data_IF_204037430405
#
_entry.id   IF_204037430405
#
_cell.length_a   1.000
_cell.length_b   1.000
_cell.length_c   1.000
_cell.angle_alpha   90.00
_cell.angle_beta   90.00
_cell.angle_gamma   90.00
#
_symmetry.space_group_name_H-M   'P 1'
#
loop_
_entity.id
_entity.type
_entity.pdbx_description
1 polymer ?
#
# COMPACT_ATOMS: atom_id res chain seq x y z
N UNK A 1 -9.02 5.62 19.78
CA UNK A 1 -7.73 6.39 18.97
C UNK A 1 -8.21 5.81 17.41
N UNK A 2 -9.14 7.01 16.39
CA UNK A 2 -9.47 7.22 15.39
C UNK A 2 -8.40 6.57 14.55
N UNK A 3 -7.86 5.72 14.35
CA UNK A 3 -7.35 5.39 12.89
C UNK A 3 -6.94 6.09 11.85
N UNK A 4 -6.49 7.12 11.57
CA UNK A 4 -6.25 8.16 10.11
C UNK A 4 -6.39 7.23 9.15
N UNK A 5 -7.91 7.47 8.74
CA UNK A 5 -7.41 6.97 6.91
C UNK A 5 -6.48 7.28 6.30
N UNK A 6 -5.42 6.91 5.93
CA UNK A 6 -4.48 6.32 4.89
C UNK A 6 -4.78 6.64 4.07
N UNK A 7 -5.21 7.76 3.14
CA UNK A 7 -5.82 8.37 1.66
C UNK A 7 -4.76 8.05 0.34
N UNK A 8 -3.27 8.19 0.71
CA UNK A 8 -2.83 8.29 -0.28
C UNK A 8 -2.25 7.24 -1.65
N UNK A 9 -2.62 6.05 -1.34
CA UNK A 9 -3.17 4.95 -2.68
C UNK A 9 -4.46 4.15 -3.19
N UNK A 10 -5.57 4.98 -2.11
CA UNK A 10 -6.90 4.64 -2.91
C UNK A 10 -7.62 5.36 -3.79
N UNK A 11 -6.60 5.94 -5.24
CA UNK A 11 -7.47 6.46 -6.33
C UNK A 11 -7.36 5.52 -7.29
N UNK A 12 -8.05 6.16 -8.33
CA UNK A 12 -8.25 5.17 -9.25
C UNK A 12 -7.10 4.59 -10.27
N UNK A 13 -6.73 3.21 -10.74
CA UNK A 13 -5.58 3.04 -11.49
C UNK A 13 -4.38 2.67 -10.73
N UNK A 14 -4.71 3.11 -8.96
CA UNK A 14 -3.68 2.82 -8.12
C UNK A 14 -3.40 1.23 -8.48
N UNK A 15 -2.02 0.84 -8.26
CA UNK A 15 -1.79 -0.74 -8.03
C UNK A 15 -0.07 -0.81 -7.60
N UNK A 16 0.01 -1.66 -6.61
CA UNK A 16 0.84 -2.01 -5.46
C UNK A 16 1.84 -3.45 -6.61
N UNK A 17 3.32 -3.44 -6.87
CA UNK A 17 4.04 -5.23 -6.77
C UNK A 17 4.18 -4.89 -5.29
N UNK A 18 4.14 -6.46 -5.09
CA UNK A 18 5.14 -6.80 -3.90
C UNK A 18 6.18 -7.96 -4.15
N UNK A 19 7.72 -7.02 -3.52
CA UNK A 19 8.64 -7.48 -3.98
C UNK A 19 9.54 -8.23 -2.18
N UNK A 20 9.85 -9.30 -2.00
CA UNK A 20 10.22 -10.04 -1.26
C UNK A 20 11.40 -9.69 -0.97
N UNK A 21 12.15 -9.46 -2.05
CA UNK A 21 13.92 -9.29 -2.19
C UNK A 21 14.13 -8.16 -1.98
N UNK A 22 13.62 -6.84 -2.02
CA UNK A 22 14.05 -5.55 -1.65
C UNK A 22 13.90 -5.53 -0.08
N UNK A 23 15.46 -5.29 -0.04
CA UNK A 23 15.84 -4.86 1.13
C UNK A 23 16.20 -3.36 1.29
N UNK A 24 15.41 -2.94 2.62
CA UNK A 24 15.15 -1.59 3.27
C UNK A 24 16.48 -0.75 3.73
N UNK A 25 17.64 -1.73 3.94
CA UNK A 25 18.94 -1.23 4.40
C UNK A 25 19.92 -1.87 4.09
N UNK A 26 21.34 -1.46 3.80
CA UNK A 26 22.38 -2.37 3.71
C UNK A 26 22.48 -3.45 4.21
N UNK A 27 23.47 -4.31 4.36
CA UNK A 27 23.74 -5.53 5.37
C UNK A 27 22.61 -6.32 5.59
N UNK A 28 21.23 -5.87 5.23
CA UNK A 28 20.22 -6.66 5.69
C UNK A 28 19.97 -7.99 4.60
N UNK A 29 19.27 -8.94 5.10
CA UNK A 29 18.88 -10.45 4.10
C UNK A 29 17.54 -10.00 3.71
N UNK A 30 17.12 -10.27 2.22
CA UNK A 30 15.87 -10.18 1.87
C UNK A 30 15.14 -11.41 2.22
N UNK A 31 13.94 -11.29 1.74
CA UNK A 31 12.63 -11.95 2.35
C UNK A 31 12.53 -13.54 1.70
N UNK A 32 12.32 -14.31 1.98
CA UNK A 32 12.67 -15.35 1.01
C UNK A 32 11.52 -16.40 1.62
N UNK A 33 10.43 -17.00 0.74
CA UNK A 33 9.19 -18.44 0.87
C UNK A 33 10.21 -19.06 0.45
N UNK A 34 10.56 -20.30 0.79
CA UNK A 34 10.90 -21.75 1.01
C UNK A 34 12.59 -21.41 0.00
N UNK A 35 12.80 -20.67 0.02
CA UNK A 35 14.29 -20.18 -0.55
C UNK A 35 14.09 -19.27 -1.33
N UNK A 36 12.88 -18.76 -2.24
CA UNK A 36 12.61 -17.94 -3.67
C UNK A 36 12.25 -17.12 -2.83
N UNK A 37 12.66 -15.62 -3.60
CA UNK A 37 11.63 -14.44 -3.51
C UNK A 37 10.22 -14.45 -4.06
N UNK A 38 9.37 -13.86 -3.26
CA UNK A 38 8.33 -13.65 -3.74
C UNK A 38 7.74 -12.46 -4.37
N UNK A 39 7.24 -12.22 -5.60
CA UNK A 39 7.28 -11.35 -6.63
C UNK A 39 5.36 -11.64 -6.35
N UNK A 40 4.65 -10.69 -6.25
CA UNK A 40 3.23 -10.56 -6.14
C UNK A 40 2.98 -8.77 -7.28
N UNK A 41 2.73 -9.34 -8.60
CA UNK A 41 2.65 -8.35 -9.36
C UNK A 41 0.77 -7.70 -8.74
N UNK A 42 0.91 -6.23 -8.88
CA UNK A 42 -0.28 -5.91 -9.61
C UNK A 42 -1.88 -6.22 -8.60
N UNK A 43 -1.48 -5.28 -6.94
CA UNK A 43 -2.20 -5.72 -5.92
C UNK A 43 -3.21 -4.35 -6.13
N UNK A 44 -4.16 -3.86 -5.41
CA UNK A 44 -4.60 -3.05 -5.92
C UNK A 44 -6.16 -3.01 -4.70
N UNK A 45 -6.89 -2.20 -4.69
CA UNK A 45 -8.09 -1.71 -3.88
C UNK A 45 -9.53 -1.75 -4.89
N UNK A 46 -10.15 -2.75 -4.26
CA UNK A 46 -11.31 -3.34 -4.89
C UNK A 46 -12.61 -2.24 -4.98
N UNK A 47 -13.08 -1.86 -5.87
CA UNK A 47 -13.56 -1.11 -6.08
C UNK A 47 -15.92 -1.28 -6.53
N UNK A 48 -16.35 -0.83 -5.97
CA UNK A 48 -17.84 -0.72 -6.24
C UNK A 48 -18.44 -0.37 -7.77
N UNK A 49 -19.53 -0.79 -8.40
CA UNK A 49 -20.03 -0.57 -9.69
C UNK A 49 -19.91 1.02 -9.63
N UNK A 50 -19.96 2.34 -8.77
CA UNK A 50 -19.80 3.46 -9.12
C UNK A 50 -17.87 3.79 -8.51
N UNK A 51 -17.36 2.74 -8.61
CA UNK A 51 -15.94 3.17 -8.88
C UNK A 51 -15.39 3.41 -7.38
N UNK A 52 -16.27 3.54 -6.47
CA UNK A 52 -15.86 3.81 -4.85
C UNK A 52 -14.73 2.59 -4.19
N UNK A 53 -14.08 2.97 -3.47
CA UNK A 53 -13.28 2.26 -2.73
C UNK A 53 -13.76 1.21 -1.94
N UNK A 54 -13.79 0.05 -1.86
CA UNK A 54 -14.67 -0.85 -0.87
C UNK A 54 -13.92 -0.75 0.25
N UNK A 55 -14.76 -0.33 1.41
CA UNK A 55 -14.15 -0.24 2.84
C UNK A 55 -15.10 -0.70 3.67
N UNK A 56 -14.46 -1.20 4.90
CA UNK A 56 -15.58 -1.13 6.32
C UNK A 56 -14.24 -0.62 7.40
N UNK A 57 -15.23 -0.38 8.40
CA UNK A 57 -14.38 -0.17 9.54
C UNK A 57 -13.49 -1.06 10.34
N UNK A 58 -12.93 -0.19 10.61
CA UNK A 58 -12.27 0.86 11.39
C UNK A 58 -11.13 1.53 10.27
N UNK A 59 -11.50 1.23 9.22
CA UNK A 59 -10.54 1.91 7.87
C UNK A 59 -9.91 0.69 6.99
N UNK A 60 -10.31 -0.30 6.78
CA UNK A 60 -10.05 -1.48 6.33
C UNK A 60 -10.52 -1.31 4.72
N UNK A 61 -9.44 -1.59 3.60
CA UNK A 61 -9.58 -1.38 2.36
C UNK A 61 -9.73 -2.97 1.64
N UNK A 62 -10.39 -3.31 0.86
CA UNK A 62 -10.89 -4.67 0.02
C UNK A 62 -9.87 -4.49 -1.00
N UNK A 63 -8.84 -5.51 -0.67
CA UNK A 63 -7.64 -5.93 -1.56
C UNK A 63 -7.87 -6.69 -2.61
N UNK A 64 -7.50 -6.61 -3.98
CA UNK A 64 -7.63 -7.75 -4.26
C UNK A 64 -5.86 -8.21 -5.47
N UNK A 65 -5.69 -9.33 -5.91
CA UNK A 65 -4.25 -9.58 -6.77
C UNK A 65 -4.93 -9.90 -8.09
N UNK A 66 -4.56 -9.33 -9.23
CA UNK A 66 -3.98 -10.02 -10.51
C UNK A 66 -3.19 -11.01 -10.52
N UNK A 67 -4.10 -12.65 -10.73
CA UNK A 67 -3.08 -13.35 -11.24
C UNK A 67 -2.51 -13.39 -12.60
N UNK A 68 -1.62 -13.31 -13.36
CA UNK A 68 -1.42 -13.27 -14.77
C UNK A 68 -1.46 -14.10 -15.31
N UNK A 69 -1.50 -15.80 -14.61
CA UNK A 69 -1.42 -16.97 -15.48
C UNK A 69 -2.95 -17.59 -15.13
N UNK A 70 -4.09 -16.70 -14.75
CA UNK A 70 -5.14 -16.94 -15.10
C UNK A 70 -6.23 -15.55 -15.28
N UNK A 71 -6.03 -16.18 -16.76
CA UNK A 71 -7.53 -15.37 -17.56
C UNK A 71 -8.55 -15.65 -17.78
N UNK A 72 -9.54 -15.33 -17.74
CA UNK A 72 -10.91 -15.52 -18.06
C UNK A 72 -11.42 -15.97 -19.36
N UNK A 73 -12.22 -16.91 -19.85
CA UNK A 73 -12.49 -17.43 -21.22
C UNK A 73 -12.53 -16.50 -22.09
N UNK A 74 -13.13 -15.11 -21.51
CA UNK A 74 -12.93 -13.83 -22.85
C UNK A 74 -11.31 -13.12 -22.60
N UNK A 75 -11.12 -13.58 -22.36
CA UNK A 75 -9.53 -13.43 -22.55
C UNK A 75 -9.12 -11.78 -21.05
N UNK A 76 -10.17 -11.47 -20.45
CA UNK A 76 -10.05 -10.50 -19.54
C UNK A 76 -9.17 -10.93 -18.13
N UNK A 77 -8.69 -10.02 -17.40
CA UNK A 77 -8.09 -10.14 -16.53
C UNK A 77 -8.49 -10.82 -15.32
N UNK A 78 -7.83 -11.56 -14.38
CA UNK A 78 -8.73 -12.34 -13.14
C UNK A 78 -8.44 -11.44 -12.02
N UNK A 79 -9.08 -11.49 -11.18
CA UNK A 79 -8.65 -10.26 -10.05
C UNK A 79 -8.82 -11.38 -8.91
N UNK A 80 -8.42 -12.03 -7.68
CA UNK A 80 -8.24 -12.78 -6.62
C UNK A 80 -8.58 -11.85 -5.75
N UNK A 81 -9.78 -11.99 -4.98
CA UNK A 81 -9.62 -12.02 -3.31
C UNK A 81 -8.68 -12.31 -2.55
N UNK A 82 -8.14 -10.85 -1.78
CA UNK A 82 -7.51 -11.20 -0.99
C UNK A 82 -7.92 -10.83 0.77
N UNK A 83 -9.03 -10.16 0.60
CA UNK A 83 -9.74 -9.79 1.41
C UNK A 83 -9.28 -8.39 2.54
N UNK A 84 -9.56 -7.79 3.50
CA UNK A 84 -9.78 -6.41 4.40
C UNK A 84 -8.60 -6.29 5.03
N UNK A 85 -7.97 -5.50 4.75
CA UNK A 85 -6.69 -4.84 5.17
C UNK A 85 -6.46 -3.06 5.38
N UNK A 86 -5.78 -2.63 6.32
CA UNK A 86 -5.32 -1.92 6.93
C UNK A 86 -4.49 -0.97 6.24
N UNK A 87 -3.65 -1.26 5.34
CA UNK A 87 -2.24 -1.02 4.64
C UNK A 87 -0.98 -2.07 4.43
N UNK A 88 -0.21 -2.05 3.81
CA UNK A 88 0.13 -2.29 3.75
C UNK A 88 1.43 -3.81 4.38
N UNK A 89 1.72 -3.27 5.61
CA UNK A 89 1.69 -4.36 6.53
C UNK A 89 0.96 -5.16 6.77
N UNK A 90 -0.65 -5.21 6.52
CA UNK A 90 -1.55 -5.70 7.28
C UNK A 90 -1.13 -6.91 5.32
N UNK A 91 -1.32 -6.16 4.20
CA UNK A 91 -1.28 -6.91 2.92
C UNK A 91 0.25 -7.49 3.17
N UNK A 92 1.48 -7.03 3.52
CA UNK A 92 2.61 -8.14 2.94
C UNK A 92 2.07 -9.73 3.80
N UNK A 93 1.82 -9.35 5.40
CA UNK A 93 1.65 -10.23 6.51
C UNK A 93 0.55 -11.87 5.72
N UNK A 94 -0.57 -10.80 4.91
CA UNK A 94 -1.76 -11.64 4.61
C UNK A 94 -0.88 -12.32 2.92
N UNK A 95 -0.04 -11.59 2.03
CA UNK A 95 0.70 -11.83 0.83
C UNK A 95 1.99 -13.31 1.51
N UNK A 96 2.83 -13.28 2.55
CA UNK A 96 3.51 -13.66 2.79
C UNK A 96 2.79 -15.54 3.72
N UNK A 97 1.65 -14.88 4.15
CA UNK A 97 0.61 -16.11 5.22
C UNK A 97 0.09 -17.12 3.88
N UNK A 98 -0.39 -16.24 3.00
CA UNK A 98 -1.42 -16.74 1.63
C UNK A 98 -0.21 -17.70 0.57
N UNK A 99 0.64 -17.07 0.06
CA UNK A 99 1.66 -17.56 -0.83
C UNK A 99 2.81 -18.72 0.12
N UNK A 100 2.99 -18.93 1.34
CA UNK A 100 3.83 -19.75 1.86
C UNK A 100 3.02 -20.96 2.19
N UNK A 101 1.90 -20.77 2.17
CA UNK A 101 0.89 -22.03 2.84
C UNK A 101 0.75 -23.11 1.67
N UNK A 102 0.85 -22.34 0.28
CA UNK A 102 0.95 -22.91 -0.79
C UNK A 102 2.34 -23.90 -1.75
N UNK A 103 3.30 -22.56 -0.71
CA UNK A 103 4.36 -23.12 -1.21
C UNK A 103 5.68 -23.84 -0.37
N UNK A 104 4.94 -23.85 1.28
CA UNK A 104 6.47 -24.08 2.25
C UNK A 104 5.79 -23.39 3.15
N UNK A 105 5.75 -24.04 4.21
CA UNK A 105 5.98 -23.40 5.97
C UNK A 105 6.91 -22.28 6.21
N UNK A 106 8.23 -22.26 4.98
CA UNK A 106 9.72 -21.71 5.64
C UNK A 106 9.66 -20.53 5.21
N UNK A 107 9.09 -19.16 5.78
CA UNK A 107 9.62 -17.67 5.34
C UNK A 107 10.36 -17.56 6.41
N UNK A 108 11.77 -16.75 5.81
CA UNK A 108 13.29 -16.64 6.23
C UNK A 108 13.07 -15.14 5.72
N UNK A 109 13.45 -14.12 6.51
CA UNK A 109 13.80 -12.73 6.30
C UNK A 109 14.92 -12.29 7.55
N UNK A 110 14.85 -10.71 7.57
CA UNK A 110 15.79 -9.92 8.41
C UNK A 110 14.99 -9.96 9.84
N UNK A 111 15.67 -10.07 10.59
CA UNK A 111 15.50 -10.26 12.34
C UNK A 111 14.35 -9.21 12.38
N UNK A 112 13.02 -9.38 12.75
CA UNK A 112 11.80 -8.08 12.96
C UNK A 112 11.35 -7.72 11.89
N UNK A 113 11.40 -7.80 10.92
CA UNK A 113 10.90 -7.84 9.65
C UNK A 113 9.42 -8.32 9.65
N UNK A 114 9.39 -9.74 9.71
CA UNK A 114 8.16 -10.32 9.97
C UNK A 114 7.60 -10.01 11.07
N UNK A 115 8.20 -9.56 12.53
CA UNK A 115 6.88 -9.04 13.74
C UNK A 115 6.94 -7.94 13.81
N UNK A 116 7.57 -7.07 13.02
CA UNK A 116 7.55 -5.49 13.47
C UNK A 116 7.31 -4.38 12.38
N UNK A 117 7.21 -4.96 11.10
CA UNK A 117 7.19 -4.72 9.83
C UNK A 117 7.96 -3.23 8.99
N UNK A 118 9.01 -3.57 9.94
CA UNK A 118 10.41 -2.81 9.35
C UNK A 118 10.64 -2.82 8.19
N UNK A 119 10.31 -0.83 7.19
CA UNK A 119 10.76 -1.72 5.70
C UNK A 119 9.85 -2.29 5.12
N UNK A 120 8.35 -2.86 5.17
CA UNK A 120 7.12 -3.25 4.81
C UNK A 120 7.27 -2.02 3.41
N UNK A 121 6.86 -1.06 3.37
CA UNK A 121 6.59 0.30 2.87
C UNK A 121 7.66 0.30 1.60
N UNK A 122 9.32 -0.55 1.84
CA UNK A 122 10.03 -0.24 0.68
C UNK A 122 9.94 -1.56 -0.33
N UNK A 123 9.23 -2.59 0.08
CA UNK A 123 8.84 -3.92 -0.68
C UNK A 123 7.74 -3.56 -1.75
N UNK A 124 6.94 -2.77 -1.31
CA UNK A 124 6.17 -2.62 -2.34
C UNK A 124 6.52 -0.99 -3.61
N UNK A 125 6.14 -1.00 -4.72
CA UNK A 125 6.62 -0.27 -5.58
C UNK A 125 5.09 -0.37 -6.23
N UNK A 126 4.74 1.48 -6.08
CA UNK A 126 3.59 2.10 -6.42
C UNK A 126 3.44 2.36 -7.98
N UNK A 127 2.37 2.02 -8.59
CA UNK A 127 2.37 2.23 -10.13
C UNK A 127 1.17 3.20 -10.11
N UNK A 128 0.63 3.94 -10.78
CA UNK A 128 -0.29 4.94 -11.54
C UNK A 128 -0.11 4.76 -12.97
N UNK A 129 -1.07 4.95 -13.96
CA UNK A 129 -1.23 4.91 -15.05
C UNK A 129 -0.43 6.14 -15.47
N UNK A 130 0.46 6.39 -16.37
CA UNK A 130 0.87 7.44 -16.87
C UNK A 130 2.09 8.28 -16.22
N UNK A 131 2.22 7.52 -14.46
CA UNK A 131 3.36 8.21 -14.13
C UNK A 131 4.52 6.90 -14.43
N UNK A 132 5.82 7.43 -13.40
CA UNK A 132 6.49 6.10 -13.23
C UNK A 132 6.60 5.67 -12.14
N UNK A 133 6.92 3.95 -12.03
CA UNK A 133 7.12 3.32 -11.24
C UNK A 133 7.92 4.10 -9.93
N UNK A 134 7.60 3.88 -8.44
CA UNK A 134 8.00 4.89 -7.39
C UNK A 134 7.93 3.75 -6.29
N UNK A 135 8.82 4.06 -5.11
CA UNK A 135 8.89 3.16 -4.38
C UNK A 135 7.94 3.60 -3.28
N UNK A 136 6.74 2.62 -2.56
CA UNK A 136 5.50 3.06 -1.82
C UNK A 136 6.30 3.93 -0.72
N UNK A 137 7.37 3.78 -0.14
CA UNK A 137 7.97 4.86 1.14
C UNK A 137 7.58 6.62 0.34
N UNK A 138 8.30 6.20 -0.88
CA UNK A 138 8.87 7.62 -1.63
C UNK A 138 7.02 8.58 -1.40
N UNK A 139 6.17 7.91 -2.28
CA UNK A 139 4.74 7.94 -2.38
C UNK A 139 4.30 8.73 -1.27
N UNK A 140 4.39 7.58 -0.42
CA UNK A 140 4.22 8.05 1.15
C UNK A 140 4.39 9.38 1.69
N UNK A 141 5.89 9.64 1.94
CA UNK A 141 6.35 10.55 2.20
C UNK A 141 6.02 12.08 1.25
N UNK A 142 6.00 12.18 0.14
CA UNK A 142 5.28 13.21 -0.64
C UNK A 142 4.16 13.45 -0.24
N UNK A 143 3.22 12.39 -0.07
CA UNK A 143 1.47 12.76 0.66
C UNK A 143 1.78 13.59 1.62
N UNK A 144 2.76 12.74 2.65
CA UNK A 144 2.84 13.30 4.42
C UNK A 144 3.10 14.77 4.27
N UNK A 145 4.74 15.10 3.57
CA UNK A 145 5.01 16.36 2.66
C UNK A 145 3.63 17.86 2.27
N UNK A 146 3.09 16.97 1.49
CA UNK A 146 1.74 18.20 1.04
C UNK A 146 0.98 18.40 1.93
N UNK A 147 0.34 16.79 3.09
CA UNK A 147 -0.54 17.29 3.70
C UNK A 147 -0.42 18.15 4.60
N UNK A 148 1.17 18.19 4.99
CA UNK A 148 1.67 19.43 6.20
C UNK A 148 2.06 20.60 5.85
N UNK A 149 2.32 21.04 4.21
CA UNK A 149 2.24 22.26 3.66
C UNK A 149 0.80 23.17 3.25
N UNK A 150 -0.30 22.18 2.94
CA UNK A 150 -1.50 22.34 2.76
C UNK A 150 -2.22 22.93 4.24
N UNK A 151 -1.84 22.07 5.46
CA UNK A 151 -2.79 21.95 6.76
C UNK A 151 -1.61 23.90 7.14
N UNK A 152 -0.26 24.03 7.13
CA UNK A 152 0.51 25.04 7.07
C UNK A 152 -0.58 26.49 6.53
N UNK A 153 -0.41 26.17 5.08
CA UNK A 153 -1.73 27.35 4.50
C UNK A 153 -2.92 27.07 4.94
N UNK A 154 -3.73 26.60 5.32
CA UNK A 154 -4.77 27.13 6.01
C UNK A 154 -4.63 27.57 7.29
N UNK A 155 -3.71 27.09 7.94
CA UNK A 155 -3.27 27.77 9.61
C UNK A 155 -3.32 29.07 9.34
N UNK A 156 -2.42 29.49 8.48
CA UNK A 156 -1.79 30.50 7.74
C UNK A 156 -3.22 32.08 7.21
N UNK A 157 -3.85 31.33 6.34
CA UNK A 157 -4.73 32.10 6.08
C UNK A 157 -6.49 32.30 7.13
N UNK A 158 -6.40 31.28 7.99
CA UNK A 158 -6.92 31.74 9.00
C UNK A 158 -6.75 32.86 10.32
N UNK A 159 -5.26 32.85 10.43
CA UNK A 159 -4.75 33.63 11.54
C UNK A 159 -4.79 34.97 10.56
N UNK A 160 -4.44 35.43 8.92
CA UNK A 160 -5.18 36.15 8.46
C UNK A 160 -6.58 37.38 8.46
N UNK A 161 -7.28 36.24 8.29
CA UNK A 161 -8.81 36.40 8.31
C UNK A 161 -8.83 36.62 9.69
N UNK A 162 -8.65 36.25 11.18
CA UNK A 162 -8.75 36.76 12.10
C UNK A 162 -7.81 38.42 12.69
N UNK A 163 -6.63 38.40 11.93
CA UNK A 163 -6.24 39.51 11.86
C UNK A 163 -6.94 41.00 11.29
N UNK A 164 -7.54 40.51 10.29
CA UNK A 164 -8.63 41.11 9.54
C UNK A 164 -9.67 41.88 10.14
N UNK A 165 -10.38 40.58 11.06
CA UNK A 165 -12.07 41.22 11.47
C UNK A 165 -11.49 41.52 12.98
N UNK A 166 -10.13 42.19 13.31
CA UNK A 166 -9.64 42.45 14.94
C UNK A 166 -9.42 44.23 14.42
N UNK A 167 -9.15 44.32 12.89
CA UNK A 167 -8.73 45.85 12.79
C UNK A 167 -9.80 46.53 12.47
N UNK A 168 -11.13 45.91 12.26
CA UNK A 168 -12.63 46.62 12.23
C UNK A 168 -13.02 47.16 13.36
#
# INVERSE_FOLDING_TARGET
>A
MASRQEGFFVQDGDELDYHSAIVPSEGKKPIHVNGHELVVPRLRVRRDSAGKAITQPPGLWFWEVNDPDQLEPDGSETWMELGFFSGPKDLEKKLLDFFARDWGDKVTGPTGALKDGHGVWDRFLFRRSGEQTKKMMEVREEYWQAQRQQQQQQEEEQEQEQEQEQQQ
#
